data_IF_150851150632
#
_entry.id   IF_150851150632
#
_cell.length_a   1.000
_cell.length_b   1.000
_cell.length_c   1.000
_cell.angle_alpha   90.00
_cell.angle_beta   90.00
_cell.angle_gamma   90.00
#
_symmetry.space_group_name_H-M   'P 1'
#
loop_
_entity.id
_entity.type
_entity.pdbx_description
1 polymer ?
#
# COMPACT_ATOMS: atom_id res chain seq x y z
N UNK A 1 -29.75 -47.05 -65.94
CA UNK A 1 -28.41 -47.82 -65.67
C UNK A 1 -27.68 -47.11 -64.64
N UNK A 2 -27.19 -47.25 -63.38
CA UNK A 2 -26.26 -47.26 -62.27
C UNK A 2 -25.16 -46.51 -62.99
N UNK A 3 -24.68 -45.28 -61.81
CA UNK A 3 -23.52 -45.55 -61.25
C UNK A 3 -22.70 -44.03 -61.03
N UNK A 4 -23.08 -43.58 -59.75
CA UNK A 4 -22.23 -43.21 -58.79
C UNK A 4 -21.13 -42.03 -59.30
N UNK A 5 -20.52 -41.12 -58.76
CA UNK A 5 -19.04 -40.94 -58.36
C UNK A 5 -19.14 -39.21 -57.66
N UNK A 6 -18.92 -39.53 -56.60
CA UNK A 6 -18.64 -38.70 -55.38
C UNK A 6 -17.20 -37.15 -55.59
N UNK A 7 -17.69 -36.14 -55.47
CA UNK A 7 -16.37 -35.31 -54.77
C UNK A 7 -16.93 -33.62 -54.72
N UNK A 8 -17.09 -33.32 -52.97
CA UNK A 8 -16.24 -32.91 -51.86
C UNK A 8 -16.47 -31.33 -51.76
N UNK A 9 -17.72 -30.95 -51.00
CA UNK A 9 -17.49 -29.73 -50.28
C UNK A 9 -16.00 -29.18 -49.71
N UNK A 10 -15.84 -28.14 -49.46
CA UNK A 10 -15.16 -27.60 -48.77
C UNK A 10 -15.80 -25.99 -48.27
N UNK A 11 -16.25 -26.59 -46.98
CA UNK A 11 -16.67 -25.26 -46.41
C UNK A 11 -15.05 -25.05 -45.44
N UNK A 12 -15.07 -24.16 -45.70
CA UNK A 12 -13.88 -23.11 -45.10
C UNK A 12 -14.70 -22.38 -43.88
N UNK A 13 -13.79 -23.05 -42.59
CA UNK A 13 -14.14 -22.38 -41.33
C UNK A 13 -12.66 -22.56 -40.96
N UNK A 14 -12.47 -21.32 -41.10
CA UNK A 14 -11.35 -20.65 -40.80
C UNK A 14 -11.73 -20.33 -39.17
N UNK A 15 -10.72 -20.93 -38.16
CA UNK A 15 -10.43 -21.45 -36.82
C UNK A 15 -10.32 -19.85 -36.61
N UNK A 16 -11.14 -19.28 -35.52
CA UNK A 16 -10.46 -18.11 -34.66
C UNK A 16 -9.43 -18.89 -33.66
N UNK A 17 -7.97 -18.36 -34.07
CA UNK A 17 -6.91 -18.83 -32.82
C UNK A 17 -6.56 -17.91 -31.83
N UNK A 18 -7.83 -18.76 -30.71
CA UNK A 18 -7.26 -18.37 -29.09
C UNK A 18 -6.22 -18.47 -29.10
N UNK A 19 -5.47 -18.06 -28.73
CA UNK A 19 -4.01 -18.12 -28.29
C UNK A 19 -4.16 -18.17 -26.90
N UNK A 20 -4.47 -19.54 -26.41
CA UNK A 20 -4.44 -20.33 -25.04
C UNK A 20 -3.27 -19.68 -24.38
N UNK A 21 -2.83 -18.48 -23.43
CA UNK A 21 -1.36 -18.30 -22.90
C UNK A 21 -1.16 -19.04 -21.87
N UNK A 22 -0.38 -20.16 -22.20
CA UNK A 22 -0.08 -21.01 -21.32
C UNK A 22 0.77 -20.46 -19.98
N UNK A 23 0.18 -20.39 -18.67
CA UNK A 23 0.82 -19.27 -17.83
C UNK A 23 1.41 -20.76 -17.20
N UNK A 24 2.65 -20.76 -17.56
CA UNK A 24 3.77 -21.73 -16.80
C UNK A 24 3.47 -21.68 -14.96
N UNK A 25 4.03 -22.87 -14.57
CA UNK A 25 4.02 -22.33 -12.75
C UNK A 25 4.94 -22.08 -12.10
N UNK A 26 5.97 -21.72 -12.82
CA UNK A 26 6.64 -20.42 -12.45
C UNK A 26 5.91 -19.10 -12.28
N UNK A 27 5.82 -18.77 -13.63
CA UNK A 27 5.15 -17.39 -13.54
C UNK A 27 3.97 -16.94 -13.11
N UNK A 28 3.04 -18.25 -12.65
CA UNK A 28 2.01 -18.56 -11.56
C UNK A 28 2.43 -18.12 -10.15
N UNK A 29 3.89 -18.85 -9.45
CA UNK A 29 4.29 -18.80 -8.48
C UNK A 29 4.97 -17.58 -8.25
N UNK A 30 5.35 -16.76 -9.51
CA UNK A 30 5.96 -15.39 -8.98
C UNK A 30 4.65 -14.52 -9.18
N UNK A 31 3.90 -14.70 -10.25
CA UNK A 31 2.70 -13.49 -9.70
C UNK A 31 2.36 -13.58 -8.18
N UNK A 32 2.38 -14.58 -7.74
CA UNK A 32 1.67 -14.78 -6.55
C UNK A 32 2.30 -14.22 -5.39
N UNK A 33 3.63 -14.25 -5.25
CA UNK A 33 4.73 -13.84 -4.42
C UNK A 33 4.72 -11.90 -4.41
N UNK A 34 4.16 -11.67 -5.24
CA UNK A 34 4.06 -9.80 -5.94
C UNK A 34 2.86 -9.17 -5.25
N UNK A 35 2.95 -8.51 -4.33
CA UNK A 35 2.28 -7.79 -3.44
C UNK A 35 0.85 -7.03 -4.33
N UNK A 36 -0.03 -7.49 -3.60
CA UNK A 36 -1.49 -7.05 -4.38
C UNK A 36 -2.01 -5.84 -3.25
N UNK A 37 -1.77 -4.62 -3.98
CA UNK A 37 -3.10 -3.44 -3.56
C UNK A 37 -4.15 -2.98 -3.98
N UNK A 38 -5.28 -3.19 -3.13
CA UNK A 38 -6.38 -3.36 -3.93
C UNK A 38 -7.40 -2.52 -2.90
N UNK A 39 -8.32 -1.52 -3.61
CA UNK A 39 -9.18 -0.66 -2.68
C UNK A 39 -10.21 -0.07 -3.48
N UNK A 40 -11.52 -0.04 -2.92
CA UNK A 40 -13.04 0.36 -3.48
C UNK A 40 -12.97 1.23 -2.70
N UNK A 41 -13.37 2.92 -3.29
CA UNK A 41 -13.71 3.79 -3.08
C UNK A 41 -15.42 4.36 -3.31
N UNK A 42 -15.96 4.32 -2.22
CA UNK A 42 -17.35 4.90 -3.02
C UNK A 42 -17.65 6.12 -3.93
N UNK A 43 -16.65 7.07 -3.32
CA UNK A 43 -16.30 8.08 -4.77
C UNK A 43 -15.44 7.54 -5.85
N UNK A 44 -16.03 7.21 -6.61
CA UNK A 44 -14.75 7.05 -8.04
C UNK A 44 -13.77 8.19 -8.62
N UNK A 45 -14.23 8.97 -7.86
CA UNK A 45 -12.84 10.31 -8.30
C UNK A 45 -11.72 10.20 -7.20
N UNK A 46 -11.78 9.50 -6.08
CA UNK A 46 -11.03 9.74 -4.91
C UNK A 46 -9.90 9.41 -5.46
N UNK A 47 -8.75 10.24 -4.73
CA UNK A 47 -7.35 10.04 -4.93
C UNK A 47 -7.22 9.39 -3.56
N UNK A 48 -8.06 9.23 -2.74
CA UNK A 48 -7.31 8.88 -1.37
C UNK A 48 -6.36 7.37 -1.26
N UNK A 49 -6.52 6.48 -2.46
CA UNK A 49 -5.84 5.41 -2.61
C UNK A 49 -4.78 5.14 -3.46
N UNK A 50 -3.38 4.06 -3.28
CA UNK A 50 -2.43 4.38 -3.70
C UNK A 50 -2.66 3.68 -5.64
N UNK A 51 -1.96 4.64 -6.12
CA UNK A 51 -2.64 4.36 -7.90
C UNK A 51 -1.01 3.86 -8.26
N UNK A 52 0.29 3.96 -8.24
CA UNK A 52 1.52 3.49 -8.07
C UNK A 52 2.29 3.28 -6.95
N UNK A 53 2.56 1.64 -6.57
CA UNK A 53 3.40 1.34 -5.71
C UNK A 53 4.41 1.79 -6.01
N UNK A 54 5.12 2.51 -5.51
CA UNK A 54 7.02 2.46 -5.06
C UNK A 54 7.05 1.00 -5.64
N UNK A 55 8.93 1.39 -5.87
CA UNK A 55 9.60 -0.03 -6.56
C UNK A 55 9.97 -0.45 -5.21
N UNK A 56 10.09 -0.41 -3.91
CA UNK A 56 10.30 -0.91 -3.02
C UNK A 56 9.25 -2.30 -2.40
N UNK A 57 8.07 -1.71 -2.89
CA UNK A 57 6.60 -2.32 -2.62
C UNK A 57 6.45 -3.08 -3.88
N UNK A 58 6.68 -3.43 -4.81
CA UNK A 58 6.82 -4.56 -6.21
C UNK A 58 7.45 -5.48 -6.03
N UNK A 59 8.81 -5.52 -4.59
CA UNK A 59 9.79 -6.93 -4.39
C UNK A 59 8.68 -7.60 -3.88
N UNK A 60 9.06 -8.89 -4.19
CA UNK A 60 8.73 -10.32 -3.34
C UNK A 60 8.40 -9.96 -1.72
N UNK A 61 6.97 -10.66 -2.06
CA UNK A 61 6.97 -10.28 -0.22
C UNK A 61 8.09 -11.09 0.69
N UNK A 62 8.20 -12.15 0.31
CA UNK A 62 9.04 -13.04 1.24
C UNK A 62 10.78 -13.06 1.73
N UNK A 63 10.57 -11.94 0.58
CA UNK A 63 12.38 -11.33 1.14
C UNK A 63 12.27 -9.94 2.14
N UNK A 64 11.12 -10.14 2.55
CA UNK A 64 10.86 -8.85 3.57
C UNK A 64 10.18 -9.42 4.82
N UNK A 65 11.33 -9.40 6.59
CA UNK A 65 10.32 -9.38 7.56
C UNK A 65 9.15 -8.94 7.49
N UNK A 66 8.30 -9.43 8.69
CA UNK A 66 6.79 -8.68 9.26
C UNK A 66 6.79 -7.30 9.51
N UNK A 67 8.26 -6.82 10.12
CA UNK A 67 8.12 -5.25 10.30
C UNK A 67 8.25 -4.80 8.99
N UNK A 68 9.28 -4.83 8.34
CA UNK A 68 9.94 -4.08 7.15
C UNK A 68 8.33 -3.95 5.97
N UNK A 69 7.79 -5.44 5.85
CA UNK A 69 6.59 -5.47 5.71
C UNK A 69 5.45 -4.44 5.65
N UNK A 70 5.51 -4.17 6.88
CA UNK A 70 4.31 -3.07 7.62
C UNK A 70 4.89 -1.81 7.67
N UNK A 71 6.05 -1.40 7.67
CA UNK A 71 6.50 -0.27 8.07
C UNK A 71 6.20 0.54 6.49
N UNK A 72 6.40 -0.29 5.45
CA UNK A 72 6.45 0.55 3.95
C UNK A 72 5.38 0.23 3.79
N UNK A 73 4.39 -0.07 3.61
CA UNK A 73 2.85 0.05 3.65
C UNK A 73 2.48 1.04 5.00
N UNK A 74 2.93 1.27 5.94
CA UNK A 74 2.19 2.46 6.75
C UNK A 74 2.71 3.60 6.06
N UNK A 75 4.15 3.86 5.29
CA UNK A 75 4.20 4.65 4.77
C UNK A 75 3.67 5.19 3.94
N UNK A 76 2.88 4.35 2.67
CA UNK A 76 2.10 4.80 1.69
C UNK A 76 0.38 5.42 2.37
N UNK A 77 0.44 4.41 3.28
CA UNK A 77 -0.93 4.78 3.75
C UNK A 77 -0.82 6.39 4.49
N UNK A 78 -0.24 7.24 5.15
CA UNK A 78 0.39 8.36 5.85
C UNK A 78 0.64 9.05 4.70
N UNK A 79 1.29 9.11 3.58
CA UNK A 79 1.53 9.80 2.01
C UNK A 79 0.17 9.96 1.60
N UNK A 80 -0.43 9.19 1.46
CA UNK A 80 -1.81 8.84 0.85
C UNK A 80 -3.17 9.86 1.27
N UNK A 81 -2.85 9.66 3.15
CA UNK A 81 -3.86 10.41 3.87
C UNK A 81 -3.41 11.43 3.89
N UNK A 82 -2.32 12.08 3.97
CA UNK A 82 -1.55 13.59 4.10
C UNK A 82 -1.63 14.38 2.50
N UNK A 83 -1.86 13.68 1.26
CA UNK A 83 -2.31 14.49 0.39
C UNK A 83 -3.88 14.74 0.80
N UNK A 84 -4.55 14.36 1.01
CA UNK A 84 -6.26 14.45 1.25
C UNK A 84 -6.44 15.88 1.91
N UNK A 85 -5.41 16.28 3.02
CA UNK A 85 -4.94 17.42 3.79
C UNK A 85 -5.27 18.57 3.56
N UNK A 86 -6.01 19.62 3.60
CA UNK A 86 -5.26 21.09 3.77
C UNK A 86 -4.01 21.66 4.54
N UNK A 87 -3.97 23.00 3.92
CA UNK A 87 -2.61 23.77 4.34
C UNK A 87 -2.42 23.78 6.03
N UNK A 88 -3.88 23.43 6.98
CA UNK A 88 -4.18 23.87 8.08
C UNK A 88 -4.06 22.44 9.01
N UNK A 89 -4.17 21.06 8.79
CA UNK A 89 -4.08 19.87 9.39
C UNK A 89 -2.87 19.62 9.21
N UNK A 90 -2.24 18.49 9.98
CA UNK A 90 -0.97 17.49 9.90
C UNK A 90 -2.21 16.43 10.51
N UNK A 91 -1.00 15.32 10.25
CA UNK A 91 -1.48 13.98 10.70
C UNK A 91 -1.15 13.27 12.16
N UNK A 92 -2.45 12.54 12.94
CA UNK A 92 -1.99 12.31 13.93
C UNK A 92 -2.51 10.39 14.13
N UNK A 93 -1.52 9.59 14.43
CA UNK A 93 -2.05 8.54 14.33
C UNK A 93 -2.66 8.19 16.07
N UNK A 94 -3.93 7.50 15.62
CA UNK A 94 -4.32 6.90 17.38
C UNK A 94 -4.20 5.10 17.38
N UNK A 95 -3.84 4.81 18.21
CA UNK A 95 -3.31 3.50 18.62
C UNK A 95 -4.69 2.88 19.22
N UNK A 96 -5.60 2.16 18.41
CA UNK A 96 -6.98 1.50 18.84
C UNK A 96 -6.30 0.12 19.91
N UNK A 97 -6.90 0.07 21.05
CA UNK A 97 -6.51 -1.04 21.71
C UNK A 97 -5.66 -0.71 23.31
N UNK A 98 -4.84 0.48 23.11
CA UNK A 98 -4.42 0.68 24.35
C UNK A 98 -4.43 2.92 24.98
N UNK A 99 -4.07 2.69 26.15
CA UNK A 99 -4.23 3.92 26.64
C UNK A 99 -3.02 4.92 26.00
N UNK A 100 -2.46 5.11 24.85
CA UNK A 100 -1.74 5.78 24.49
C UNK A 100 -2.09 6.65 23.79
N UNK A 101 -3.72 6.36 23.47
CA UNK A 101 -4.13 8.22 22.86
C UNK A 101 -3.67 7.87 21.88
N UNK A 102 -4.09 9.66 20.97
CA UNK A 102 -3.37 10.42 20.03
C UNK A 102 -2.11 10.86 20.04
N UNK A 103 -1.53 10.51 18.98
CA UNK A 103 -0.29 11.15 19.06
C UNK A 103 0.68 11.80 17.52
N UNK A 104 0.39 13.09 17.95
CA UNK A 104 1.31 13.79 16.56
C UNK A 104 2.88 13.22 15.78
N UNK A 105 2.28 12.33 14.61
CA UNK A 105 3.56 11.43 13.93
C UNK A 105 4.42 12.41 13.66
N UNK A 106 5.64 12.21 13.99
CA UNK A 106 7.03 12.88 13.71
C UNK A 106 7.82 11.75 12.83
N UNK A 107 8.31 10.52 13.15
CA UNK A 107 8.48 9.35 12.40
C UNK A 107 8.21 8.45 12.80
N UNK A 108 8.52 7.30 12.27
CA UNK A 108 8.36 5.97 12.30
C UNK A 108 9.90 5.31 12.14
N UNK A 109 9.72 4.07 12.55
CA UNK A 109 10.91 3.04 12.13
C UNK A 109 10.40 1.51 12.16
N UNK A 110 11.62 0.63 12.16
CA UNK A 110 11.38 -0.74 12.17
C UNK A 110 12.55 -1.57 12.75
N UNK A 111 12.38 -3.00 13.56
CA UNK A 111 13.13 -3.46 13.65
C UNK A 111 13.01 -5.27 13.51
N UNK A 112 13.49 -5.87 12.68
CA UNK A 112 13.62 -6.58 12.47
C UNK A 112 13.27 -7.94 13.05
N UNK A 113 12.76 -9.00 13.07
CA UNK A 113 12.18 -9.61 12.76
C UNK A 113 10.49 -8.72 12.18
N UNK A 114 10.09 -8.05 13.76
CA UNK A 114 8.43 -7.76 14.57
C UNK A 114 8.41 -6.34 15.06
N UNK A 115 9.61 -5.39 15.39
CA UNK A 115 9.49 -4.27 15.81
C UNK A 115 8.94 -3.42 15.22
N UNK A 116 7.75 -2.52 15.40
CA UNK A 116 7.71 -0.80 14.62
C UNK A 116 7.62 0.48 15.86
N UNK A 117 8.20 1.34 15.50
CA UNK A 117 8.52 1.86 16.19
C UNK A 117 8.07 3.45 15.72
N UNK A 118 7.15 4.42 16.44
CA UNK A 118 6.29 5.67 16.02
C UNK A 118 7.14 6.64 17.40
N UNK A 119 7.65 7.81 16.09
CA UNK A 119 7.70 8.80 17.44
C UNK A 119 7.26 10.06 16.91
N UNK A 120 6.89 11.14 17.95
CA UNK A 120 5.88 11.71 18.02
C UNK A 120 6.02 12.58 19.23
N UNK A 121 4.29 13.63 19.43
CA UNK A 121 3.82 14.09 20.42
C UNK A 121 2.73 13.69 20.70
N UNK A 122 2.58 13.97 21.77
CA UNK A 122 1.16 13.49 22.60
C UNK A 122 0.20 15.02 22.43
N UNK A 123 -1.14 14.96 22.80
CA UNK A 123 -2.23 16.14 23.76
C UNK A 123 -1.73 16.87 24.35
N UNK A 124 -0.77 16.62 24.91
CA UNK A 124 0.01 17.81 26.07
C UNK A 124 1.81 18.50 24.35
N UNK A 125 1.69 17.95 23.67
CA UNK A 125 3.19 18.29 23.11
C UNK A 125 4.39 17.36 23.74
N UNK A 126 4.04 16.39 24.88
CA UNK A 126 5.31 15.88 25.23
C UNK A 126 5.52 14.59 24.35
N UNK A 127 7.38 14.96 24.24
CA UNK A 127 7.83 13.48 23.72
C UNK A 127 7.41 12.34 23.80
N UNK A 128 6.80 11.51 22.76
CA UNK A 128 6.23 10.43 23.02
C UNK A 128 6.82 8.91 21.96
N UNK A 129 7.54 8.10 22.68
CA UNK A 129 7.64 6.81 21.72
C UNK A 129 6.72 5.72 21.24
N UNK A 130 6.33 5.36 20.91
CA UNK A 130 5.39 3.95 20.62
C UNK A 130 6.27 2.66 20.02
N UNK A 131 6.69 1.43 20.99
CA UNK A 131 7.44 0.59 20.55
C UNK A 131 6.14 -0.58 20.34
N UNK A 132 6.01 -1.11 19.49
CA UNK A 132 5.01 -2.24 18.82
C UNK A 132 5.27 -3.08 18.09
N UNK A 133 4.74 -4.60 19.07
CA UNK A 133 5.14 -6.14 17.90
C UNK A 133 4.15 -5.40 17.07
N UNK A 134 4.68 -5.48 15.46
CA UNK A 134 3.67 -5.97 14.10
C UNK A 134 2.44 -7.03 14.39
N UNK A 135 2.23 -7.53 14.91
CA UNK A 135 0.55 -8.25 15.17
C UNK A 135 -0.40 -7.77 15.99
N UNK A 136 0.40 -6.39 16.53
CA UNK A 136 -0.33 -5.84 17.70
C UNK A 136 -0.72 -4.54 16.83
N UNK A 137 0.03 -4.51 15.40
CA UNK A 137 -0.63 -3.09 14.89
C UNK A 137 -1.90 -2.93 14.18
N UNK A 138 -2.95 -1.88 15.22
CA UNK A 138 -3.98 -1.35 14.61
C UNK A 138 -3.70 0.31 14.91
N UNK A 139 -3.66 1.10 13.37
CA UNK A 139 -3.67 2.29 13.17
C UNK A 139 -4.73 3.04 13.08
N UNK A 140 -5.20 4.34 13.38
CA UNK A 140 -5.69 5.06 12.72
C UNK A 140 -5.29 6.38 12.48
N UNK A 141 -5.74 7.40 11.20
CA UNK A 141 -5.20 8.22 11.18
C UNK A 141 -5.99 9.48 11.31
N UNK A 142 -5.76 10.43 11.48
CA UNK A 142 -6.85 11.64 11.98
C UNK A 142 -6.07 12.86 11.55
N UNK A 143 -6.63 13.48 10.63
CA UNK A 143 -6.39 15.38 10.56
C UNK A 143 -6.41 15.83 11.79
N UNK A 144 -5.43 16.65 12.24
CA UNK A 144 -5.79 17.60 13.61
C UNK A 144 -5.33 19.18 13.31
N UNK A 145 -5.25 20.23 13.66
CA UNK A 145 -4.97 21.24 12.98
C UNK A 145 -3.36 21.62 13.59
N UNK A 146 -2.57 22.08 13.15
CA UNK A 146 -1.42 22.28 13.15
C UNK A 146 -1.02 23.13 14.59
N UNK A 147 -0.16 22.66 14.69
CA UNK A 147 0.14 23.64 16.44
C UNK A 147 0.71 24.84 15.93
N UNK A 148 1.16 25.14 14.95
CA UNK A 148 1.93 26.60 14.89
C UNK A 148 1.22 27.00 13.56
N UNK A 149 0.92 28.46 13.69
CA UNK A 149 -0.70 28.95 12.67
C UNK A 149 0.76 29.76 11.44
N UNK A 150 1.98 29.82 12.00
CA UNK A 150 2.93 30.56 11.12
C UNK A 150 3.49 29.66 10.68
N UNK A 151 3.42 28.24 10.69
CA UNK A 151 4.17 27.72 9.77
C UNK A 151 3.69 26.59 8.84
N UNK A 152 4.26 26.18 8.09
CA UNK A 152 3.48 24.86 6.86
C UNK A 152 3.39 23.96 7.97
N UNK A 153 1.95 23.02 7.46
CA UNK A 153 1.66 21.78 8.51
C UNK A 153 2.85 21.08 8.00
N UNK A 154 3.47 20.34 9.29
CA UNK A 154 4.27 19.12 8.79
C UNK A 154 3.52 17.90 8.09
N UNK A 155 4.65 17.41 7.42
CA UNK A 155 4.34 16.19 6.32
C UNK A 155 5.48 15.39 6.15
N UNK A 156 4.87 14.04 7.54
CA UNK A 156 6.19 13.66 7.49
C UNK A 156 6.08 11.97 6.47
N UNK A 157 4.38 11.79 5.82
CA UNK A 157 4.37 10.70 4.89
C UNK A 157 5.70 11.30 3.85
N UNK A 158 5.49 12.04 3.36
CA UNK A 158 6.17 12.77 2.19
C UNK A 158 7.97 12.22 2.23
N UNK A 159 8.27 12.91 3.19
CA UNK A 159 9.96 13.01 3.67
C UNK A 159 9.82 10.93 3.73
N UNK A 160 9.07 10.14 4.45
CA UNK A 160 8.70 8.98 4.66
C UNK A 160 8.82 8.56 3.48
N UNK A 161 8.06 8.73 2.20
CA UNK A 161 8.48 8.14 0.91
C UNK A 161 9.57 8.35 0.18
N UNK A 162 10.17 9.47 0.11
CA UNK A 162 11.31 9.63 -0.37
C UNK A 162 12.08 8.69 0.04
N UNK A 163 12.56 8.38 1.29
CA UNK A 163 13.57 7.77 1.87
C UNK A 163 13.35 6.46 1.57
N UNK A 164 11.87 6.35 1.32
CA UNK A 164 11.95 4.58 1.22
C UNK A 164 12.36 4.50 -0.46
N UNK A 165 12.53 5.43 -1.29
CA UNK A 165 12.81 5.25 -2.68
C UNK A 165 14.46 5.13 -2.77
N UNK A 166 15.06 5.53 -1.84
CA UNK A 166 16.30 5.76 -1.42
C UNK A 166 17.20 4.52 -0.92
N UNK A 167 16.15 3.53 -0.17
CA UNK A 167 16.70 2.17 0.81
C UNK A 167 16.76 1.32 -0.38
#
# INVERSE_FOLDING_TARGET
MRAERTAHGCISAKVETMQDKIETSAEVAEAAALPRCYEVHCDPDSTSGTKDLPEPLRQPVDSKSPAQWAYERLILYIQNFEQTLDADHEVAMGFTGGDAGVMRIEGMGYFDPDVITFYGSDGSGARTQLVQHVTQLNVMLRALPKTVEDKPANRIGFRLAAKLEES
#
